data_IF_976023562406
#
_entry.id   IF_976023562406
#
_cell.length_a   1.000
_cell.length_b   1.000
_cell.length_c   1.000
_cell.angle_alpha   90.00
_cell.angle_beta   90.00
_cell.angle_gamma   90.00
#
_symmetry.space_group_name_H-M   'P 1'
#
loop_
_entity.id
_entity.type
_entity.pdbx_description
1 polymer ?
#
# COMPACT_ATOMS: atom_id res chain seq x y z
N UNK A 1 20.02 -4.59 6.94
CA UNK A 1 19.76 -3.39 5.65
C UNK A 1 20.63 -3.19 4.94
N UNK A 2 21.80 -4.26 5.13
CA UNK A 2 22.72 -5.10 3.91
C UNK A 2 21.90 -5.07 3.03
N UNK A 3 20.64 -5.92 2.90
CA UNK A 3 19.56 -6.05 1.71
C UNK A 3 18.76 -5.23 1.50
N UNK A 4 18.69 -4.12 2.30
CA UNK A 4 17.83 -2.92 1.91
C UNK A 4 19.10 -2.07 0.78
N UNK A 5 20.40 -2.09 1.52
CA UNK A 5 21.72 -1.74 0.45
C UNK A 5 21.89 -2.17 -1.07
N UNK A 6 21.36 -3.45 -1.27
CA UNK A 6 21.34 -4.07 -2.64
C UNK A 6 20.04 -4.20 -3.47
N UNK A 7 19.35 -3.31 -2.94
CA UNK A 7 18.21 -3.04 -3.87
C UNK A 7 18.16 -1.89 -4.97
N UNK A 8 17.57 -2.50 -6.01
CA UNK A 8 17.41 -1.07 -6.75
C UNK A 8 17.03 -0.23 -6.67
N UNK A 9 17.55 1.36 -7.02
CA UNK A 9 17.90 2.34 -6.56
C UNK A 9 16.09 2.76 -6.75
N UNK A 10 15.22 2.42 -7.53
CA UNK A 10 14.20 3.37 -7.58
C UNK A 10 13.30 1.83 -6.74
N UNK A 11 13.95 0.69 -6.17
CA UNK A 11 12.75 -0.15 -5.25
C UNK A 11 12.39 0.90 -4.11
N UNK A 12 11.06 0.61 -3.52
CA UNK A 12 10.47 1.45 -2.11
C UNK A 12 10.48 0.22 -1.57
N UNK A 13 10.23 0.63 -0.22
CA UNK A 13 9.79 -0.26 1.07
C UNK A 13 8.22 0.25 1.82
N UNK A 14 7.71 -1.03 1.42
CA UNK A 14 6.18 -1.19 1.88
C UNK A 14 6.28 -2.39 2.82
N UNK A 15 4.89 -2.26 3.66
CA UNK A 15 5.41 -3.34 4.85
C UNK A 15 3.53 -2.89 5.32
N UNK A 16 3.02 -3.98 5.69
CA UNK A 16 1.54 -3.51 6.27
C UNK A 16 1.51 -3.21 7.87
N UNK A 17 1.18 -1.88 8.42
CA UNK A 17 0.78 -1.61 9.71
C UNK A 17 -0.23 -2.62 10.86
N UNK A 18 -0.14 -3.04 11.82
CA UNK A 18 0.67 -2.54 12.58
C UNK A 18 2.28 -3.24 12.70
N UNK A 19 3.70 -3.12 12.91
CA UNK A 19 5.13 -3.69 12.78
C UNK A 19 5.82 -3.43 13.76
N UNK A 20 6.11 -4.84 13.94
CA UNK A 20 7.35 -5.02 14.99
C UNK A 20 8.75 -4.90 14.56
N UNK A 21 9.12 -3.52 15.28
CA UNK A 21 10.46 -3.28 15.02
C UNK A 21 11.38 -3.60 15.67
N UNK A 22 12.75 -3.54 14.40
CA UNK A 22 13.70 -4.20 14.98
C UNK A 22 13.59 -5.98 14.78
N UNK A 23 12.54 -6.41 14.60
CA UNK A 23 11.82 -8.11 14.81
C UNK A 23 11.40 -8.13 13.31
N UNK A 24 10.60 -7.68 12.66
CA UNK A 24 10.36 -7.68 10.80
C UNK A 24 10.89 -6.73 10.26
N UNK A 25 10.91 -5.69 10.42
CA UNK A 25 11.73 -4.69 9.86
C UNK A 25 12.56 -3.86 10.77
N UNK A 26 13.57 -3.31 10.66
CA UNK A 26 15.14 -2.86 11.36
C UNK A 26 14.50 -0.94 10.87
N UNK A 27 14.32 -0.57 12.19
CA UNK A 27 13.95 0.99 12.40
C UNK A 27 14.58 2.13 10.76
N UNK A 28 15.53 1.88 10.79
CA UNK A 28 16.51 2.60 9.43
C UNK A 28 16.03 2.64 8.44
N UNK A 29 15.21 1.53 7.98
CA UNK A 29 14.96 1.00 6.90
C UNK A 29 13.09 1.35 6.53
N UNK A 30 12.17 1.34 7.63
CA UNK A 30 11.22 1.44 7.59
C UNK A 30 11.03 3.21 7.66
N UNK A 31 11.71 4.02 8.23
CA UNK A 31 12.13 5.27 7.96
C UNK A 31 12.98 5.96 7.56
N UNK A 32 13.26 4.94 6.26
CA UNK A 32 14.29 5.43 5.36
C UNK A 32 13.61 6.36 4.03
N UNK A 33 14.35 7.26 3.55
CA UNK A 33 14.22 8.05 1.91
C UNK A 33 13.02 7.34 1.44
N UNK A 34 13.05 6.35 0.78
CA UNK A 34 12.28 5.05 -0.22
C UNK A 34 11.29 4.24 0.52
N UNK A 35 10.70 4.93 2.24
CA UNK A 35 9.74 4.55 2.51
C UNK A 35 8.81 4.51 2.83
N UNK A 36 7.47 4.03 1.96
CA UNK A 36 6.09 4.13 1.33
C UNK A 36 5.40 3.67 2.31
N UNK A 37 5.80 3.46 3.74
CA UNK A 37 4.62 2.36 4.77
C UNK A 37 3.80 3.58 4.80
N UNK A 38 3.66 4.65 5.01
CA UNK A 38 2.49 5.49 5.90
C UNK A 38 1.47 5.53 4.59
N UNK A 39 1.91 6.06 3.74
CA UNK A 39 1.35 6.25 2.47
C UNK A 39 0.42 5.11 1.97
N UNK A 40 1.46 3.72 2.02
CA UNK A 40 0.34 2.61 1.76
C UNK A 40 -0.75 2.24 2.56
N UNK A 41 -0.17 2.43 3.81
CA UNK A 41 -1.56 2.15 4.54
C UNK A 41 -2.64 3.89 4.23
N UNK A 42 -2.43 4.82 4.06
CA UNK A 42 -3.61 5.82 4.23
C UNK A 42 -4.26 5.35 2.77
N UNK A 43 -3.67 4.67 1.52
CA UNK A 43 -4.06 4.42 0.53
C UNK A 43 -5.00 3.47 0.68
N UNK A 44 -4.80 2.56 1.90
CA UNK A 44 -6.19 1.34 1.91
C UNK A 44 -6.95 2.23 2.46
N UNK A 45 -7.66 3.58 2.73
CA UNK A 45 -8.64 3.72 3.10
C UNK A 45 -9.30 4.18 1.04
N UNK A 46 -8.61 4.71 0.63
CA UNK A 46 -9.09 5.24 -0.87
C UNK A 46 -9.72 3.88 -1.64
N UNK A 47 -8.71 3.05 -1.53
CA UNK A 47 -9.03 1.75 -2.24
C UNK A 47 -10.36 0.74 -1.57
N UNK A 48 -10.73 1.65 -0.12
CA UNK A 48 -12.14 0.29 0.40
C UNK A 48 -13.10 1.34 0.44
N UNK A 49 -13.01 2.77 0.20
CA UNK A 49 -14.11 3.64 0.12
C UNK A 49 -14.42 3.15 -1.57
N UNK A 50 -13.72 2.87 -2.85
CA UNK A 50 -14.16 2.60 -4.20
C UNK A 50 -14.63 0.95 -4.31
N UNK A 51 -13.82 -0.31 -3.27
CA UNK A 51 -14.71 -1.23 -3.55
C UNK A 51 -15.84 -1.02 -2.68
N UNK A 52 -16.00 -0.38 -1.74
CA UNK A 52 -17.38 -0.08 -1.04
C UNK A 52 -18.64 0.93 -2.18
N UNK A 53 -17.86 2.15 -2.81
CA UNK A 53 -19.19 2.45 -3.73
C UNK A 53 -19.06 1.55 -4.84
N UNK A 54 -18.44 0.70 -5.72
CA UNK A 54 -18.80 -0.25 -6.59
C UNK A 54 -19.60 -1.12 -5.83
N UNK A 55 -19.52 -1.83 -4.42
CA UNK A 55 -20.39 -2.95 -4.43
C UNK A 55 -21.87 -2.43 -3.94
N UNK A 56 -21.88 -0.78 -3.69
CA UNK A 56 -22.90 -0.43 -2.79
C UNK A 56 -23.86 0.31 -3.50
N UNK A 57 -24.06 0.41 -5.02
CA UNK A 57 -24.58 0.65 -5.65
C UNK A 57 -24.12 2.33 -6.32
N UNK A 58 -22.76 2.38 -6.72
CA UNK A 58 -22.19 3.41 -7.06
C UNK A 58 -22.03 2.91 -8.43
N UNK A 59 -22.05 1.56 -9.03
CA UNK A 59 -21.50 1.22 -10.23
C UNK A 59 -22.37 0.76 -11.38
N UNK A 60 -23.56 1.42 -11.39
CA UNK A 60 -24.15 1.31 -12.66
C UNK A 60 -23.87 1.71 -13.93
N UNK A 61 -22.75 3.42 -13.73
CA UNK A 61 -21.90 3.96 -14.40
C UNK A 61 -20.35 3.12 -14.69
N UNK A 62 -19.88 3.08 -13.84
CA UNK A 62 -18.56 2.95 -13.64
C UNK A 62 -18.09 1.29 -13.73
N UNK A 63 -18.75 0.14 -13.97
CA UNK A 63 -18.24 -1.09 -14.39
C UNK A 63 -19.05 -1.48 -15.99
N UNK A 64 -20.10 -0.09 -16.43
CA UNK A 64 -20.07 -0.28 -18.10
C UNK A 64 -20.65 -1.65 -18.43
N UNK A 65 -22.34 -2.14 -18.89
CA UNK A 65 -22.73 -2.58 -19.70
C UNK A 65 -21.89 -4.06 -20.06
N UNK A 66 -21.02 -4.17 -19.17
CA UNK A 66 -20.33 -5.78 -19.47
C UNK A 66 -21.06 -6.78 -19.39
N UNK A 67 -22.25 -7.00 -18.33
CA UNK A 67 -23.33 -8.35 -18.66
C UNK A 67 -24.21 -8.30 -19.41
N UNK A 68 -23.36 -8.82 -20.39
CA UNK A 68 -23.82 -9.72 -21.40
C UNK A 68 -24.75 -10.90 -20.93
#
# INVERSE_FOLDING_TARGET
VQRAATMPDHAIVMHPGPMNRGLEIESRVADSPRSVIVDQVRNGVSVRMAVLYLLLGGSESALGDGAA
#
